data_IF_520281241439
#
_entry.id   IF_520281241439
#
_cell.length_a   1.000
_cell.length_b   1.000
_cell.length_c   1.000
_cell.angle_alpha   90.00
_cell.angle_beta   90.00
_cell.angle_gamma   90.00
#
_symmetry.space_group_name_H-M   'P 1'
#
loop_
_entity.id
_entity.type
_entity.pdbx_description
1 polymer ?
#
# COMPACT_ATOMS: atom_id res chain seq x y z
N UNK A 1 -14.15 4.17 9.00
CA UNK A 1 -12.75 3.11 8.26
C UNK A 1 -13.44 2.63 7.59
N UNK A 2 -12.55 2.77 5.89
CA UNK A 2 -13.01 2.66 4.64
C UNK A 2 -11.60 1.42 4.41
N UNK A 3 -12.18 0.31 3.47
CA UNK A 3 -10.65 -0.52 3.27
C UNK A 3 -10.61 -1.38 4.31
N UNK A 4 -10.93 -1.72 5.57
CA UNK A 4 -10.66 -2.76 6.40
C UNK A 4 -10.70 -4.17 5.38
N UNK A 5 -10.00 -5.15 6.23
CA UNK A 5 -9.66 -6.20 5.59
C UNK A 5 -8.14 -6.57 4.67
N UNK A 6 -7.99 -7.77 4.43
CA UNK A 6 -7.48 -8.48 3.62
C UNK A 6 -6.91 -7.98 1.71
N UNK A 7 -6.18 -7.39 1.77
CA UNK A 7 -5.70 -7.16 0.44
C UNK A 7 -5.25 -7.41 -0.70
N UNK A 8 -4.77 -8.35 -2.07
CA UNK A 8 -3.78 -8.45 -2.54
C UNK A 8 -3.51 -7.68 -3.76
N UNK A 9 -2.62 -7.11 -4.49
CA UNK A 9 -2.19 -6.81 -5.76
C UNK A 9 -0.94 -7.01 -6.27
N UNK A 10 -0.83 -7.50 -7.16
CA UNK A 10 0.17 -7.50 -8.16
C UNK A 10 1.40 -6.55 -7.88
N UNK A 11 2.68 -6.87 -8.15
CA UNK A 11 3.53 -5.53 -8.10
C UNK A 11 4.38 -6.27 -8.83
N UNK A 12 5.10 -5.45 -10.30
CA UNK A 12 6.13 -5.58 -11.15
C UNK A 12 6.58 -4.19 -11.71
N UNK A 13 8.03 -4.33 -10.66
CA UNK A 13 9.08 -3.04 -10.96
C UNK A 13 9.99 -3.56 -11.38
N UNK A 14 11.04 -2.48 -12.02
CA UNK A 14 12.44 -3.23 -11.44
C UNK A 14 12.98 -3.16 -11.02
N UNK A 15 12.93 -3.60 -10.10
CA UNK A 15 13.50 -3.27 -8.57
C UNK A 15 12.76 -4.41 -8.15
N UNK A 16 11.67 -4.51 -8.04
CA UNK A 16 10.73 -6.02 -6.48
C UNK A 16 9.90 -6.29 -7.79
N UNK A 17 9.27 -7.52 -7.61
CA UNK A 17 8.58 -8.51 -7.62
C UNK A 17 8.17 -9.39 -6.94
N UNK A 18 6.11 -9.12 -6.70
CA UNK A 18 5.70 -10.19 -6.23
C UNK A 18 4.25 -10.14 -5.85
N UNK A 19 4.04 -10.49 -5.38
CA UNK A 19 2.22 -10.47 -4.44
C UNK A 19 2.47 -9.66 -2.96
N UNK A 20 1.97 -7.79 -3.47
CA UNK A 20 1.60 -7.43 -2.04
C UNK A 20 0.13 -7.81 -1.33
N UNK A 21 0.24 -7.82 -0.27
CA UNK A 21 -0.87 -8.75 0.38
C UNK A 21 -0.80 -7.35 2.23
N UNK A 22 -1.71 -6.58 1.70
CA UNK A 22 -2.90 -5.85 3.02
C UNK A 22 -3.12 -6.03 3.81
N UNK A 23 -3.22 -6.29 4.80
CA UNK A 23 -4.21 -5.99 6.10
C UNK A 23 -4.66 -4.46 6.46
N UNK A 24 -5.34 -4.33 6.43
CA UNK A 24 -6.10 -3.15 6.85
C UNK A 24 -7.34 -3.08 8.09
N UNK A 25 -6.98 -2.92 9.51
CA UNK A 25 -7.40 -3.34 10.99
C UNK A 25 -8.11 -2.12 11.38
N UNK A 26 -8.90 -1.99 12.63
CA UNK A 26 -9.32 -1.02 13.07
C UNK A 26 -8.59 -1.51 14.54
N UNK A 27 -8.03 -0.70 14.86
CA UNK A 27 -7.07 -0.43 16.08
C UNK A 27 -7.47 0.62 16.99
N UNK A 28 -8.82 0.07 17.95
CA UNK A 28 -9.53 1.27 18.64
C UNK A 28 -9.83 2.45 18.54
N UNK A 29 -10.48 3.09 16.97
CA UNK A 29 -10.33 3.91 16.22
C UNK A 29 -9.63 4.43 15.22
N UNK A 30 -8.01 3.84 15.10
CA UNK A 30 -7.00 4.55 14.65
C UNK A 30 -6.61 2.89 13.61
N UNK A 31 -6.30 3.79 12.16
CA UNK A 31 -5.72 2.41 11.17
C UNK A 31 -5.12 1.93 11.97
N UNK A 32 -4.73 0.32 11.51
CA UNK A 32 -3.57 -0.55 11.29
C UNK A 32 -2.96 -0.63 10.19
N UNK A 33 -2.07 -1.07 9.54
CA UNK A 33 -1.73 -1.51 8.46
C UNK A 33 -0.67 -2.76 8.96
N UNK A 34 -0.71 -3.91 8.09
CA UNK A 34 0.10 -4.94 7.60
C UNK A 34 0.33 -5.19 6.46
N UNK A 35 1.55 -4.62 6.16
CA UNK A 35 1.99 -4.95 4.93
C UNK A 35 3.21 -6.64 5.01
N UNK A 36 2.42 -7.56 3.80
CA UNK A 36 3.26 -8.17 3.76
C UNK A 36 3.94 -9.02 2.10
N UNK A 37 4.85 -9.12 1.56
CA UNK A 37 5.30 -8.64 -0.42
C UNK A 37 5.35 -10.40 0.29
N UNK A 38 4.84 -11.12 -0.75
CA UNK A 38 5.42 -12.84 -1.16
C UNK A 38 5.99 -12.80 -2.05
N UNK A 39 7.18 -12.61 -2.50
CA UNK A 39 8.42 -12.01 -3.40
C UNK A 39 10.10 -12.36 -3.48
N UNK A 40 10.37 -11.38 -4.24
CA UNK A 40 11.80 -11.25 -4.37
C UNK A 40 12.31 -9.83 -4.30
N UNK A 41 13.37 -9.74 -3.34
CA UNK A 41 13.95 -8.54 -3.42
C UNK A 41 12.89 -7.25 -2.55
N UNK A 42 12.10 -7.51 -1.76
CA UNK A 42 10.89 -7.38 -1.17
C UNK A 42 11.10 -6.02 -0.11
N UNK A 43 10.74 -4.82 -0.24
CA UNK A 43 11.57 -3.73 1.07
C UNK A 43 10.38 -4.16 1.88
N UNK A 44 10.81 -3.88 3.29
CA UNK A 44 10.05 -3.90 4.54
C UNK A 44 9.41 -2.10 4.56
N UNK A 45 8.18 -1.94 4.73
CA UNK A 45 7.34 -0.88 4.67
C UNK A 45 7.05 0.05 5.91
N UNK A 46 7.13 1.21 6.48
CA UNK A 46 6.34 1.97 7.67
C UNK A 46 5.28 2.37 6.95
N UNK A 47 4.03 2.51 7.47
CA UNK A 47 3.08 3.57 6.84
C UNK A 47 2.20 4.55 7.57
N UNK A 48 2.66 5.75 7.45
CA UNK A 48 2.32 6.68 8.42
C UNK A 48 1.25 7.99 7.60
N UNK A 49 0.66 9.08 8.11
CA UNK A 49 -0.04 10.08 7.98
C UNK A 49 -1.30 9.92 6.83
N UNK A 50 -1.93 9.21 8.06
CA UNK A 50 -2.84 8.42 6.95
C UNK A 50 -4.42 9.24 6.73
N UNK A 51 -5.21 9.90 5.81
CA UNK A 51 -6.04 10.42 5.89
C UNK A 51 -7.03 9.76 4.84
N UNK A 52 -8.53 9.73 5.49
CA UNK A 52 -9.31 9.02 4.65
C UNK A 52 -10.20 10.12 3.86
N UNK A 53 -10.63 10.27 2.57
CA UNK A 53 -11.42 10.95 1.87
C UNK A 53 -12.23 10.08 1.07
N UNK A 54 -13.67 9.86 1.44
CA UNK A 54 -14.89 9.40 0.37
C UNK A 54 -14.18 7.26 0.89
N UNK A 55 -13.56 6.83 -0.68
CA UNK A 55 -13.71 5.89 -0.97
C UNK A 55 -12.19 5.92 -0.90
N UNK A 56 -11.50 6.65 -0.79
CA UNK A 56 -10.04 6.92 -1.17
C UNK A 56 -9.06 6.78 0.33
N UNK A 57 -8.28 6.08 0.56
CA UNK A 57 -7.12 6.40 1.91
C UNK A 57 -5.91 6.97 0.95
N UNK A 58 -5.00 7.89 1.68
CA UNK A 58 -4.15 8.62 1.42
C UNK A 58 -3.15 8.31 2.32
N UNK A 59 -1.75 7.97 2.05
CA UNK A 59 -0.72 7.61 3.16
C UNK A 59 0.73 8.30 2.73
N UNK A 60 1.58 8.09 4.04
CA UNK A 60 2.89 7.90 3.34
C UNK A 60 3.80 6.60 3.76
N UNK A 61 4.34 6.12 2.87
CA UNK A 61 5.08 4.73 3.29
C UNK A 61 6.48 4.95 3.23
N UNK A 62 7.40 4.47 4.06
CA UNK A 62 8.76 4.57 3.98
C UNK A 62 9.32 3.29 4.22
N UNK A 63 11.15 3.43 3.36
CA UNK A 63 11.28 1.87 3.44
C UNK A 63 12.51 2.26 3.64
N UNK A 64 13.74 1.17 4.16
CA UNK A 64 15.20 0.90 4.11
C UNK A 64 15.60 1.40 2.79
N UNK A 65 15.41 0.77 1.28
CA UNK A 65 15.24 0.50 0.04
C UNK A 65 15.34 2.37 -0.40
N UNK A 66 14.64 2.85 0.14
CA UNK A 66 14.62 4.35 -0.37
C UNK A 66 15.10 5.53 0.74
N UNK A 67 16.04 5.06 1.60
CA UNK A 67 17.05 5.90 2.81
C UNK A 67 16.43 7.33 3.06
N UNK A 68 15.48 7.66 3.73
CA UNK A 68 14.82 8.88 3.70
C UNK A 68 13.85 9.36 3.31
N UNK A 69 12.97 8.90 2.41
CA UNK A 69 12.50 9.18 1.30
C UNK A 69 10.93 8.65 1.86
N UNK A 70 10.12 9.51 1.48
CA UNK A 70 8.57 9.43 1.70
C UNK A 70 7.82 9.12 0.22
N UNK A 71 7.34 8.14 0.43
CA UNK A 71 6.23 7.55 -0.89
C UNK A 71 5.16 7.60 -0.53
N UNK A 72 4.26 8.56 -1.26
CA UNK A 72 2.91 9.13 -1.06
C UNK A 72 2.41 7.69 -2.06
N UNK A 73 1.19 7.24 -1.23
CA UNK A 73 0.47 5.90 -1.27
C UNK A 73 -0.94 6.32 -1.53
N UNK A 74 -2.23 6.06 -2.33
CA UNK A 74 -3.13 6.24 -2.42
C UNK A 74 -3.92 4.85 -2.94
N UNK A 75 -4.99 4.38 -1.78
CA UNK A 75 -5.28 2.73 -2.13
C UNK A 75 -7.50 4.12 -2.19
N UNK A 76 -7.85 3.54 -3.46
CA UNK A 76 -9.19 3.43 -4.19
C UNK A 76 -9.99 2.84 -3.90
N UNK A 77 -11.04 2.46 -3.35
CA UNK A 77 -11.52 1.31 -2.55
C UNK A 77 -13.22 0.92 -3.87
N UNK A 78 -13.32 -0.48 -4.02
CA UNK A 78 -14.77 0.02 -4.51
C UNK A 78 -15.39 -1.89 -4.77
N UNK A 79 -16.07 -1.94 -3.80
CA UNK A 79 -16.70 -3.51 -3.91
C UNK A 79 -15.63 -4.06 -3.25
N UNK A 80 -15.18 -5.43 -3.77
CA UNK A 80 -14.05 -6.06 -3.29
C UNK A 80 -12.29 -5.37 -4.51
N UNK A 81 -12.54 -4.40 -5.11
CA UNK A 81 -11.73 -4.07 -6.06
C UNK A 81 -10.80 -3.03 -5.33
N UNK A 82 -9.35 -3.02 -5.65
CA UNK A 82 -8.69 -1.99 -5.26
C UNK A 82 -8.14 -1.35 -6.07
N UNK A 83 -7.60 -0.37 -6.54
CA UNK A 83 -6.70 0.81 -7.05
C UNK A 83 -5.67 1.37 -6.20
N UNK A 84 -4.87 1.11 -6.01
CA UNK A 84 -3.33 1.51 -5.39
C UNK A 84 -2.38 2.38 -6.30
N UNK A 85 -2.15 3.59 -6.05
CA UNK A 85 -0.96 4.09 -6.56
C UNK A 85 -0.04 4.77 -5.87
N UNK A 86 1.55 4.93 -6.27
CA UNK A 86 2.28 5.03 -5.12
C UNK A 86 3.28 5.38 -6.16
N UNK A 87 3.88 6.60 -5.32
CA UNK A 87 5.34 7.46 -6.24
C UNK A 87 6.61 7.33 -6.05
N UNK A 88 6.84 5.89 -6.25
CA UNK A 88 8.37 5.64 -5.85
C UNK A 88 9.52 6.23 -6.07
N UNK A 89 10.44 6.43 -5.45
CA UNK A 89 11.71 7.60 -5.85
C UNK A 89 12.34 6.91 -7.03
N UNK A 90 12.99 7.60 -7.59
CA UNK A 90 13.56 6.96 -9.58
C UNK A 90 12.81 6.44 -10.07
N UNK A 91 11.65 5.78 -9.75
CA UNK A 91 10.45 5.05 -10.61
C UNK A 91 9.81 5.40 -10.83
N UNK A 92 8.60 6.81 -10.19
CA UNK A 92 7.42 7.53 -10.66
C UNK A 92 6.69 6.84 -10.25
N UNK A 93 5.17 7.42 -10.38
CA UNK A 93 4.42 6.67 -10.37
C UNK A 93 4.29 5.05 -10.83
N UNK A 94 3.68 4.49 -9.73
CA UNK A 94 3.51 2.67 -9.84
C UNK A 94 1.71 2.78 -9.61
N UNK A 95 1.08 2.40 -10.69
CA UNK A 95 -0.35 2.06 -10.46
C UNK A 95 -0.28 0.11 -10.21
N UNK A 96 -0.89 0.11 -9.05
CA UNK A 96 -1.62 -1.34 -8.69
C UNK A 96 -3.14 -1.42 -8.54
N UNK A 97 -3.53 -2.82 -9.06
CA UNK A 97 -5.14 -3.18 -9.47
C UNK A 97 -4.79 -4.46 -8.36
N UNK A 98 -5.74 -4.22 -7.21
CA UNK A 98 -5.91 -5.56 -6.04
C UNK A 98 -7.34 -5.81 -6.00
N UNK A 99 -7.37 -6.98 -5.33
CA UNK A 99 -8.77 -7.09 -4.63
C UNK A 99 -8.79 -7.78 -3.31
N UNK A 100 -9.54 -7.69 -2.74
CA UNK A 100 -9.96 -8.59 -1.29
C UNK A 100 -10.28 -9.96 -1.41
N UNK A 101 -9.72 -10.37 -0.20
CA UNK A 101 -8.94 -11.67 -0.18
C UNK A 101 -10.54 -12.11 0.97
#
# INVERSE_FOLDING_TARGET
MIGLGIWEASINTMFFKGTGRVTISDNNGEYDFRLEVIGENVPEFTVSDIVENGNTLSAVAQSDMFKGKKIPVTATFNGDEVIGTAKLPFLGNIKVRGHRV
#
